data_IF_766789109654
#
_entry.id   IF_766789109654
#
_cell.length_a   1.000
_cell.length_b   1.000
_cell.length_c   1.000
_cell.angle_alpha   90.00
_cell.angle_beta   90.00
_cell.angle_gamma   90.00
#
_symmetry.space_group_name_H-M   'P 1'
#
loop_
_entity.id
_entity.type
_entity.pdbx_description
1 polymer ?
#
# COMPACT_ATOMS: atom_id res chain seq x y z
N UNK A 1 38.37 14.70 -28.54
CA UNK A 1 38.68 15.05 -26.89
C UNK A 1 37.98 13.71 -25.95
N UNK A 2 38.66 12.62 -25.64
CA UNK A 2 38.33 11.60 -24.73
C UNK A 2 38.08 12.66 -23.10
N UNK A 3 36.93 12.74 -22.60
CA UNK A 3 36.57 13.33 -21.59
C UNK A 3 36.86 12.28 -20.32
N UNK A 4 37.92 12.06 -19.84
CA UNK A 4 38.95 11.71 -18.81
C UNK A 4 37.67 11.62 -17.75
N UNK A 5 36.44 11.12 -17.46
CA UNK A 5 35.90 10.94 -16.24
C UNK A 5 36.58 10.58 -15.20
N UNK A 6 36.86 11.36 -14.38
CA UNK A 6 37.96 11.44 -13.10
C UNK A 6 36.50 10.70 -11.77
N UNK A 7 38.01 9.78 -10.91
CA UNK A 7 37.13 8.55 -10.46
C UNK A 7 36.65 9.43 -8.83
N UNK A 8 36.66 11.00 -9.05
CA UNK A 8 35.39 11.84 -8.06
C UNK A 8 34.09 11.99 -8.66
N UNK A 9 33.90 12.08 -9.65
CA UNK A 9 32.74 12.04 -10.45
C UNK A 9 31.76 10.75 -10.13
N UNK A 10 32.57 9.93 -10.12
CA UNK A 10 31.84 8.49 -10.04
C UNK A 10 31.66 8.25 -8.64
N UNK A 11 32.51 8.68 -7.88
CA UNK A 11 31.94 8.39 -6.18
C UNK A 11 31.00 9.44 -5.98
N UNK A 12 30.93 10.76 -6.40
CA UNK A 12 29.87 11.88 -6.06
C UNK A 12 28.50 11.02 -6.56
N UNK A 13 28.79 10.55 -8.28
CA UNK A 13 27.17 9.98 -8.55
C UNK A 13 26.70 9.01 -7.77
N UNK A 14 27.72 8.06 -7.15
CA UNK A 14 27.67 7.08 -6.54
C UNK A 14 26.99 6.85 -5.44
N UNK A 15 27.42 7.78 -4.12
CA UNK A 15 26.73 8.46 -3.08
C UNK A 15 25.29 9.46 -3.45
N UNK A 16 25.19 10.38 -4.44
CA UNK A 16 23.88 10.55 -4.74
C UNK A 16 23.17 9.10 -5.07
N UNK A 17 23.11 8.31 -5.87
CA UNK A 17 22.27 7.02 -6.19
C UNK A 17 21.96 6.70 -5.04
N UNK A 18 23.28 6.50 -4.12
CA UNK A 18 23.18 5.72 -2.51
C UNK A 18 21.79 6.60 -1.64
N UNK A 19 21.87 7.60 -1.62
CA UNK A 19 21.19 8.48 -0.97
C UNK A 19 19.82 8.41 -1.48
N UNK A 20 19.53 8.52 -2.64
CA UNK A 20 18.25 8.12 -3.50
C UNK A 20 17.56 7.00 -3.18
N UNK A 21 18.33 5.78 -3.10
CA UNK A 21 18.38 3.99 -3.09
C UNK A 21 17.69 4.45 -1.57
N UNK A 22 17.85 5.08 -0.38
CA UNK A 22 17.89 4.82 0.78
C UNK A 22 16.71 5.52 1.28
N UNK A 23 16.14 6.74 0.52
CA UNK A 23 14.78 7.63 0.73
C UNK A 23 13.33 6.51 -0.22
N UNK A 24 14.00 6.18 -1.12
CA UNK A 24 13.59 4.84 -1.91
C UNK A 24 12.67 4.23 -0.96
N UNK A 25 13.73 3.56 -0.53
CA UNK A 25 13.55 2.24 0.16
C UNK A 25 12.84 2.72 1.82
N UNK A 26 13.18 3.57 2.21
CA UNK A 26 12.59 4.74 3.57
C UNK A 26 11.31 4.84 3.25
N UNK A 27 11.05 5.19 2.33
CA UNK A 27 9.10 5.89 1.35
C UNK A 27 8.68 4.37 1.70
N UNK A 28 9.05 3.21 1.07
CA UNK A 28 8.39 1.77 0.85
C UNK A 28 8.21 1.58 2.44
N UNK A 29 9.01 1.20 3.03
CA UNK A 29 8.98 0.76 4.87
C UNK A 29 8.17 1.62 5.39
N UNK A 30 8.10 3.14 5.18
CA UNK A 30 6.85 4.09 5.48
C UNK A 30 5.40 3.77 5.54
N UNK A 31 5.35 3.54 4.39
CA UNK A 31 3.95 3.50 2.79
C UNK A 31 3.27 1.82 4.15
N UNK A 32 4.52 1.37 3.69
CA UNK A 32 3.89 -0.20 4.16
C UNK A 32 3.16 -0.74 5.62
N UNK A 33 4.05 0.40 6.63
CA UNK A 33 3.83 0.72 8.07
C UNK A 33 2.59 1.51 8.51
N UNK A 34 2.44 2.46 7.24
CA UNK A 34 1.71 2.98 7.35
C UNK A 34 -0.16 2.47 7.11
N UNK A 35 -0.15 1.53 6.10
CA UNK A 35 -0.85 0.41 5.60
C UNK A 35 -1.51 -0.68 6.57
N UNK A 36 -0.21 -0.96 7.10
CA UNK A 36 -0.25 -2.01 8.12
C UNK A 36 -1.13 -1.85 9.19
N UNK A 37 -0.71 -0.33 9.67
CA UNK A 37 -1.45 -0.18 11.10
C UNK A 37 -3.04 0.53 10.33
N UNK A 38 -3.33 0.68 9.66
CA UNK A 38 -4.29 1.26 8.71
C UNK A 38 -5.38 -0.08 8.90
N UNK A 39 -5.02 -0.71 8.59
CA UNK A 39 -5.26 -2.51 8.65
C UNK A 39 -5.45 -2.63 9.90
N UNK A 40 -4.81 -3.00 10.75
CA UNK A 40 -5.19 -3.25 11.85
C UNK A 40 -6.11 -2.41 12.71
N UNK A 41 -5.98 -1.05 12.39
CA UNK A 41 -6.76 -0.39 13.10
C UNK A 41 -8.56 -0.27 12.97
N UNK A 42 -8.27 -1.05 11.39
CA UNK A 42 -9.76 -1.04 10.71
C UNK A 42 -10.84 -1.97 11.32
N UNK A 43 -11.99 -1.31 12.18
CA UNK A 43 -13.03 -2.36 13.23
C UNK A 43 -14.13 -3.17 12.02
N UNK A 44 -13.95 -4.63 12.66
CA UNK A 44 -15.57 -5.08 12.21
C UNK A 44 -16.85 -4.05 11.96
N UNK A 45 -17.67 -4.50 11.57
CA UNK A 45 -19.14 -3.77 11.64
C UNK A 45 -19.04 -1.89 11.11
N UNK A 46 -17.60 -1.77 10.75
CA UNK A 46 -17.85 -0.49 10.22
C UNK A 46 -18.59 -0.32 8.77
N UNK A 47 -19.60 0.93 8.45
CA UNK A 47 -20.50 1.24 7.68
C UNK A 47 -19.27 1.80 6.35
N UNK A 48 -20.03 1.08 4.88
CA UNK A 48 -19.45 1.34 3.85
C UNK A 48 -18.43 2.78 3.60
N UNK A 49 -19.54 3.70 4.19
CA UNK A 49 -19.37 5.25 3.75
C UNK A 49 -18.00 5.84 4.77
N UNK A 50 -18.20 5.17 6.01
CA UNK A 50 -16.72 5.56 7.31
C UNK A 50 -15.34 4.94 6.85
N UNK A 51 -15.67 3.42 6.12
CA UNK A 51 -14.69 2.65 5.39
C UNK A 51 -13.95 3.31 4.55
N UNK A 52 -14.88 3.61 3.33
CA UNK A 52 -13.97 4.76 2.30
C UNK A 52 -13.57 6.12 2.65
N UNK A 53 -14.70 6.27 3.45
CA UNK A 53 -13.45 7.82 4.23
C UNK A 53 -12.07 7.53 5.13
N UNK A 54 -11.67 6.49 5.25
CA UNK A 54 -10.24 5.80 5.81
C UNK A 54 -9.67 5.24 4.89
N UNK A 55 -10.20 4.57 3.63
CA UNK A 55 -9.25 3.64 2.74
C UNK A 55 -9.42 4.20 1.60
N UNK A 56 -10.44 5.23 0.73
CA UNK A 56 -10.23 5.56 -0.04
C UNK A 56 -11.09 4.73 -1.04
N UNK A 57 -11.24 5.04 -2.42
CA UNK A 57 -11.41 3.93 -3.56
C UNK A 57 -11.08 2.67 -3.57
N UNK A 58 -11.51 1.24 -3.78
CA UNK A 58 -10.39 -0.11 -3.54
C UNK A 58 -10.20 0.32 -5.23
N UNK A 59 -9.20 -0.52 -5.58
CA UNK A 59 -8.43 -1.38 -6.63
C UNK A 59 -9.53 -2.40 -7.50
N UNK A 60 -9.63 -2.72 -6.32
CA UNK A 60 -11.04 -3.68 -6.86
C UNK A 60 -12.14 -4.33 -6.50
N UNK A 61 -13.35 -4.15 -7.11
CA UNK A 61 -14.49 -4.36 -6.63
C UNK A 61 -15.35 -4.99 -6.77
N UNK A 62 -16.09 -6.73 -6.36
CA UNK A 62 -16.66 -7.54 -6.42
C UNK A 62 -17.50 -8.19 -6.09
N UNK A 63 -18.64 -7.78 -6.60
CA UNK A 63 -20.06 -8.13 -6.18
C UNK A 63 -20.03 -10.03 -5.83
N UNK A 64 -20.67 -10.40 -4.42
CA UNK A 64 -20.70 -12.47 -4.33
C UNK A 64 -21.86 -12.05 -3.87
N UNK A 65 -22.40 -13.41 -3.53
CA UNK A 65 -23.60 -13.56 -3.19
C UNK A 65 -23.95 -13.68 -1.77
N UNK A 66 -22.85 -13.19 -1.25
CA UNK A 66 -23.17 -12.91 0.44
C UNK A 66 -22.23 -11.12 0.96
N UNK A 67 -22.30 -10.91 -0.32
CA UNK A 67 -22.13 -9.15 -0.05
C UNK A 67 -20.88 -8.83 -0.87
N UNK A 68 -20.11 -7.56 -0.84
CA UNK A 68 -19.13 -6.98 -1.72
C UNK A 68 -17.76 -7.14 -1.06
N UNK A 69 -16.71 -7.53 -2.21
CA UNK A 69 -15.47 -7.68 -1.54
C UNK A 69 -14.12 -6.85 -2.19
N UNK A 70 -14.09 -6.01 -1.42
CA UNK A 70 -13.01 -4.25 -2.23
C UNK A 70 -11.54 -5.49 -1.54
N UNK A 71 -10.98 -4.70 -2.58
CA UNK A 71 -9.57 -5.07 -2.65
C UNK A 71 -8.40 -4.01 -3.07
N UNK A 72 -7.44 -3.98 -2.45
CA UNK A 72 -6.94 -2.74 -2.50
C UNK A 72 -5.16 -3.40 -2.39
N UNK A 73 -3.99 -2.83 -3.61
CA UNK A 73 -2.94 -3.13 -4.26
C UNK A 73 -2.03 -2.02 -3.09
N UNK A 74 -2.31 -1.69 -1.73
CA UNK A 74 -1.37 -1.11 -1.20
C UNK A 74 -0.34 -1.88 -0.21
N UNK A 75 -0.35 -3.16 -0.03
CA UNK A 75 0.64 -3.79 0.56
C UNK A 75 1.97 -4.57 -0.49
N UNK A 76 2.91 -4.22 -0.14
CA UNK A 76 4.20 -4.82 -1.57
C UNK A 76 4.01 -6.53 -1.74
N UNK A 77 3.61 -7.11 -0.45
CA UNK A 77 3.44 -8.54 -0.17
C UNK A 77 1.98 -9.35 -0.75
N UNK A 78 0.88 -8.31 -0.72
CA UNK A 78 0.01 -8.81 -1.48
C UNK A 78 -1.30 -8.34 -1.25
N UNK A 79 -2.31 -7.79 -1.50
CA UNK A 79 -3.51 -7.19 -1.40
C UNK A 79 -4.57 -7.69 -0.11
N UNK A 80 -4.84 -5.83 0.20
CA UNK A 80 -5.39 -6.20 1.16
C UNK A 80 -7.03 -6.64 1.16
N UNK A 81 -7.60 -7.52 1.60
CA UNK A 81 -8.93 -7.71 1.14
C UNK A 81 -9.77 -7.40 2.22
N UNK A 82 -11.26 -6.86 1.64
CA UNK A 82 -13.00 -6.45 2.75
C UNK A 82 -13.89 -6.76 2.31
N UNK A 83 -14.25 -7.49 3.22
CA UNK A 83 -15.69 -8.51 2.77
C UNK A 83 -16.81 -7.53 3.63
N UNK A 84 -17.74 -6.95 2.71
CA UNK A 84 -18.57 -6.09 3.01
C UNK A 84 -19.92 -6.79 3.31
N UNK A 85 -20.71 -7.15 4.25
CA UNK A 85 -21.96 -8.42 4.00
C UNK A 85 -23.41 -7.72 2.86
N UNK A 86 -23.91 -7.74 3.04
CA UNK A 86 -25.50 -7.65 2.43
C UNK A 86 -26.12 -6.02 3.27
N UNK A 87 -25.91 -5.88 4.55
CA UNK A 87 -26.20 -4.93 5.45
C UNK A 87 -24.87 -3.56 5.12
N UNK A 88 -24.20 -3.49 4.00
CA UNK A 88 -23.12 -2.87 3.81
C UNK A 88 -22.05 -2.35 4.93
N UNK A 89 -21.91 -3.91 6.53
CA UNK A 89 -21.22 -3.62 6.74
C UNK A 89 -19.79 -4.69 6.93
N UNK A 90 -18.49 -3.90 7.05
CA UNK A 90 -17.39 -4.66 6.96
C UNK A 90 -17.59 -6.17 8.07
N UNK A 91 -17.75 -7.24 7.36
CA UNK A 91 -18.42 -8.40 8.01
C UNK A 91 -17.03 -9.48 8.29
N UNK A 92 -15.87 -8.78 7.50
CA UNK A 92 -14.19 -9.77 7.34
C UNK A 92 -13.24 -8.68 6.80
N UNK A 93 -11.95 -8.92 7.27
CA UNK A 93 -10.59 -8.41 6.52
C UNK A 93 -9.81 -9.87 6.84
N UNK A 94 -8.55 -9.93 5.66
CA UNK A 94 -7.94 -10.76 5.04
C UNK A 94 -6.53 -10.12 4.61
N UNK A 95 -5.67 -10.77 4.05
CA UNK A 95 -4.46 -10.79 3.02
C UNK A 95 -4.71 -11.45 2.53
N UNK A 96 -4.24 -11.15 1.02
CA UNK A 96 -4.31 -12.45 -0.18
C UNK A 96 -2.60 -12.03 -0.94
N UNK A 97 -2.19 -12.95 -1.07
CA UNK A 97 -0.55 -13.28 -2.00
C UNK A 97 -0.73 -13.56 -2.89
#
# INVERSE_FOLDING_TARGET
MKKHLTPQLLTDCFSISMVILVLIISGLVWRERHYTRMYNSTQLRLTATDFKTQWGEPDQCAATTDGVVLRYDRCIWGEYVFIFDKDSLLASKGVDD
#
